data_IF_285787579803
#
_entry.id   IF_285787579803
#
_cell.length_a   1.000
_cell.length_b   1.000
_cell.length_c   1.000
_cell.angle_alpha   90.00
_cell.angle_beta   90.00
_cell.angle_gamma   90.00
#
_symmetry.space_group_name_H-M   'P 1'
#
loop_
_entity.id
_entity.type
_entity.pdbx_description
1 polymer ?
#
# COMPACT_ATOMS: atom_id res chain seq x y z
N UNK A 1 -16.45 0.89 -25.26
CA UNK A 1 -16.79 0.79 -23.47
C UNK A 1 -16.67 2.08 -23.54
N UNK A 2 -17.76 2.42 -22.93
CA UNK A 2 -17.55 4.09 -21.79
C UNK A 2 -16.50 3.94 -21.28
N UNK A 3 -16.09 5.41 -20.99
CA UNK A 3 -15.20 6.03 -19.96
C UNK A 3 -15.32 5.49 -18.52
N UNK A 4 -14.28 4.86 -17.47
CA UNK A 4 -14.72 4.61 -16.08
C UNK A 4 -15.34 6.26 -15.61
N UNK A 5 -16.29 5.91 -14.92
CA UNK A 5 -16.24 7.22 -14.04
C UNK A 5 -14.85 7.98 -12.99
N UNK A 6 -14.98 8.97 -12.44
CA UNK A 6 -14.32 9.80 -11.91
C UNK A 6 -13.89 8.56 -10.21
N UNK A 7 -14.92 8.25 -10.07
CA UNK A 7 -15.27 7.53 -8.88
C UNK A 7 -14.39 5.78 -8.90
N UNK A 8 -15.00 5.30 -9.86
CA UNK A 8 -14.26 3.98 -10.47
C UNK A 8 -12.68 4.14 -10.57
N UNK A 9 -12.21 5.31 -11.05
CA UNK A 9 -11.14 5.75 -11.56
C UNK A 9 -10.16 6.26 -9.75
N UNK A 10 -11.09 7.14 -9.37
CA UNK A 10 -9.76 7.74 -8.05
C UNK A 10 -9.99 6.36 -6.81
N UNK A 11 -10.91 5.56 -6.94
CA UNK A 11 -11.35 4.25 -6.55
C UNK A 11 -9.75 3.16 -6.66
N UNK A 12 -9.83 3.13 -8.49
CA UNK A 12 -8.39 2.04 -8.85
C UNK A 12 -6.97 2.52 -8.22
N UNK A 13 -6.88 4.24 -7.91
CA UNK A 13 -5.39 4.53 -7.64
C UNK A 13 -5.47 4.28 -6.01
N UNK A 14 -6.21 4.07 -5.41
CA UNK A 14 -6.40 4.07 -3.61
C UNK A 14 -6.15 2.38 -3.73
N UNK A 15 -6.65 1.78 -4.61
CA UNK A 15 -6.23 0.21 -4.27
C UNK A 15 -5.29 -0.31 -4.55
N UNK A 16 -4.19 0.77 -5.76
CA UNK A 16 -3.25 0.27 -6.12
C UNK A 16 -2.29 0.40 -5.40
N UNK A 17 -2.19 1.62 -4.32
CA UNK A 17 -1.09 1.86 -3.71
C UNK A 17 -1.78 1.02 -2.27
N UNK A 18 -2.66 0.77 -1.95
CA UNK A 18 -2.81 -0.14 -0.65
C UNK A 18 -2.61 -1.78 -0.85
N UNK A 19 -2.74 -2.34 -2.76
CA UNK A 19 -1.74 -3.47 -2.51
C UNK A 19 -0.50 -3.05 -2.97
N UNK A 20 -0.10 -1.75 -3.71
CA UNK A 20 1.85 -1.36 -3.13
C UNK A 20 2.34 -1.46 -1.74
N UNK A 21 1.42 -0.91 -0.80
CA UNK A 21 2.08 -1.20 0.79
C UNK A 21 2.16 -2.41 1.02
N UNK A 22 0.86 -3.11 0.80
CA UNK A 22 0.97 -4.37 0.84
C UNK A 22 2.29 -5.24 0.47
N UNK A 23 2.71 -5.35 -0.76
CA UNK A 23 3.51 -5.81 -1.26
C UNK A 23 5.29 -5.56 -0.79
N UNK A 24 5.34 -4.51 0.02
CA UNK A 24 6.22 -3.72 0.73
C UNK A 24 6.15 -4.63 1.73
N UNK A 25 5.43 -4.35 2.99
CA UNK A 25 5.20 -5.54 3.96
C UNK A 25 5.47 -6.83 3.96
N UNK A 26 4.74 -7.75 3.02
CA UNK A 26 5.16 -8.86 2.67
C UNK A 26 6.82 -9.23 1.92
N UNK A 27 7.83 -7.96 1.72
CA UNK A 27 8.89 -8.20 1.32
C UNK A 27 10.00 -7.57 1.95
N UNK A 28 9.48 -6.96 3.44
CA UNK A 28 9.78 -6.83 4.49
C UNK A 28 9.52 -8.42 5.48
N UNK A 29 8.54 -8.87 6.12
CA UNK A 29 8.54 -10.44 6.20
C UNK A 29 9.84 -11.18 5.87
N UNK A 30 10.01 -11.00 4.65
CA UNK A 30 10.83 -12.65 3.39
C UNK A 30 12.80 -11.95 4.21
N UNK A 31 12.77 -10.46 4.07
CA UNK A 31 13.94 -10.29 4.61
C UNK A 31 13.93 -10.67 5.95
N UNK A 32 13.33 -10.34 6.86
CA UNK A 32 12.89 -10.90 8.61
C UNK A 32 13.81 -11.95 8.45
N UNK A 33 12.82 -12.87 7.91
CA UNK A 33 12.83 -14.06 7.85
C UNK A 33 13.89 -14.86 7.48
N UNK A 34 14.50 -14.40 6.47
CA UNK A 34 16.24 -14.56 5.97
C UNK A 34 17.50 -14.15 7.08
N UNK A 35 16.68 -12.86 7.73
CA UNK A 35 18.08 -12.44 8.81
C UNK A 35 17.64 -13.53 9.63
N UNK A 36 16.72 -13.84 10.71
CA UNK A 36 16.78 -14.84 11.47
C UNK A 36 16.98 -16.10 11.12
N UNK A 37 17.55 -16.25 9.90
CA UNK A 37 17.70 -17.85 9.54
C UNK A 37 19.67 -17.44 9.66
N UNK A 38 20.06 -16.42 8.78
CA UNK A 38 21.17 -16.03 8.96
C UNK A 38 21.98 -15.90 10.25
N UNK A 39 21.21 -15.58 11.43
CA UNK A 39 21.53 -15.37 12.84
C UNK A 39 21.61 -16.78 13.70
N UNK A 40 20.60 -17.26 12.80
CA UNK A 40 20.97 -19.27 14.28
C UNK A 40 22.19 -19.56 13.24
N UNK A 41 22.82 -19.36 12.57
CA UNK A 41 23.85 -19.46 12.52
C UNK A 41 23.71 -20.78 11.26
N UNK A 42 24.66 -21.20 10.54
CA UNK A 42 25.16 -22.10 9.53
C UNK A 42 26.72 -22.29 8.68
N UNK A 43 27.58 -22.42 9.11
CA UNK A 43 29.07 -22.42 8.75
C UNK A 43 29.16 -21.85 7.29
N UNK A 44 27.96 -20.90 6.97
CA UNK A 44 29.07 -20.06 5.77
C UNK A 44 30.35 -18.82 6.18
N UNK A 45 30.75 -18.54 5.73
CA UNK A 45 31.94 -18.12 6.15
C UNK A 45 31.61 -16.32 5.22
N UNK A 46 30.75 -16.72 4.37
CA UNK A 46 29.84 -14.83 4.10
C UNK A 46 28.67 -14.68 4.89
N UNK A 47 28.02 -15.26 6.03
CA UNK A 47 27.41 -15.05 6.62
C UNK A 47 26.53 -13.61 7.22
N UNK A 48 28.34 -13.22 8.34
CA UNK A 48 27.82 -11.66 8.19
C UNK A 48 27.85 -10.70 6.90
N UNK A 49 29.04 -10.79 6.10
CA UNK A 49 28.30 -10.07 5.12
C UNK A 49 26.68 -10.12 4.58
N UNK A 50 26.22 -11.26 4.24
CA UNK A 50 24.69 -11.36 3.82
C UNK A 50 23.76 -10.63 5.05
N UNK A 51 24.02 -11.21 5.62
CA UNK A 51 23.32 -10.38 7.16
C UNK A 51 23.58 -8.59 7.16
N UNK A 52 24.26 -8.16 6.67
CA UNK A 52 24.47 -6.59 6.50
C UNK A 52 24.18 -6.47 5.78
N UNK A 53 23.88 -7.13 4.32
CA UNK A 53 23.06 -6.57 2.84
C UNK A 53 21.98 -7.03 3.58
N UNK A 54 20.81 -7.93 3.86
CA UNK A 54 19.98 -8.26 4.68
C UNK A 54 19.00 -6.77 5.05
N UNK A 55 20.31 -6.75 6.35
CA UNK A 55 19.62 -5.21 7.23
C UNK A 55 19.80 -4.02 6.50
N UNK A 56 20.55 -3.81 5.58
CA UNK A 56 20.45 -2.86 4.67
C UNK A 56 19.51 -2.50 3.65
N UNK A 57 18.88 -4.15 2.94
CA UNK A 57 17.39 -3.74 2.46
C UNK A 57 16.53 -3.77 3.42
N UNK A 58 16.21 -4.40 4.41
CA UNK A 58 15.25 -3.69 5.51
C UNK A 58 15.27 -2.11 5.67
N UNK A 59 16.13 -1.52 5.47
CA UNK A 59 16.51 -0.62 6.30
C UNK A 59 15.88 0.71 4.58
N UNK A 60 16.61 -0.11 3.13
CA UNK A 60 15.83 0.67 2.09
C UNK A 60 14.37 0.40 2.20
N UNK A 61 13.93 -0.85 2.38
CA UNK A 61 12.26 -0.99 2.46
C UNK A 61 11.76 -0.09 2.88
N UNK A 62 11.99 -0.26 4.30
CA UNK A 62 11.26 0.80 4.80
C UNK A 62 11.06 1.99 5.15
N UNK A 63 12.47 2.78 4.39
CA UNK A 63 12.43 4.18 3.89
C UNK A 63 11.44 4.47 2.88
N UNK A 64 10.33 3.48 2.18
CA UNK A 64 9.84 3.42 1.24
C UNK A 64 8.01 3.96 1.57
N UNK A 65 7.94 3.49 3.09
CA UNK A 65 6.53 3.49 3.64
C UNK A 65 5.91 4.87 4.20
N UNK A 66 6.72 5.98 4.20
CA UNK A 66 6.22 7.42 4.57
C UNK A 66 6.15 7.81 3.14
N UNK A 67 6.89 8.10 2.30
CA UNK A 67 6.55 8.64 0.55
C UNK A 67 5.00 7.65 0.06
N UNK A 68 4.53 6.30 0.38
CA UNK A 68 3.50 6.10 0.04
C UNK A 68 2.69 6.13 0.72
N UNK A 69 2.77 6.34 1.97
CA UNK A 69 1.32 6.62 2.89
C UNK A 69 1.22 8.04 3.04
N UNK A 70 1.94 9.05 2.58
CA UNK A 70 1.92 10.04 2.23
C UNK A 70 0.78 10.20 0.87
N UNK A 71 1.43 9.46 -0.39
CA UNK A 71 0.68 9.38 -1.80
C UNK A 71 -0.81 8.40 -1.41
N UNK A 72 -0.65 7.89 -0.28
CA UNK A 72 -2.31 6.70 -0.03
C UNK A 72 -3.29 7.77 0.35
N UNK A 73 -2.61 8.90 1.80
CA UNK A 73 -3.74 9.76 2.19
C UNK A 73 -4.12 10.77 1.24
N UNK A 74 -3.37 11.29 0.49
CA UNK A 74 -3.50 12.11 -0.77
C UNK A 74 -4.74 11.51 -1.86
N UNK A 75 -4.35 10.06 -2.08
CA UNK A 75 -5.60 9.33 -3.04
C UNK A 75 -6.91 9.47 -2.28
N UNK A 76 -6.80 8.85 -0.98
CA UNK A 76 -7.60 8.71 -0.21
C UNK A 76 -8.40 10.07 -0.01
N UNK A 77 -8.14 11.44 0.21
CA UNK A 77 -8.85 12.62 0.76
C UNK A 77 -9.47 12.42 -1.00
N UNK A 78 -9.02 12.50 -2.13
CA UNK A 78 -9.79 12.69 -2.83
C UNK A 78 -10.57 11.47 -3.52
N UNK A 79 -10.40 10.16 -3.02
CA UNK A 79 -11.43 9.56 -3.27
C UNK A 79 -12.86 9.64 -2.23
N UNK A 80 -12.65 10.33 -1.38
CA UNK A 80 -13.92 10.96 -0.15
C UNK A 80 -13.96 12.12 -0.42
N UNK A 81 -13.77 13.15 -1.00
CA UNK A 81 -14.07 14.35 -1.83
C UNK A 81 -14.93 13.81 -3.50
N UNK A 82 -14.50 12.97 -3.86
CA UNK A 82 -15.85 12.24 -4.98
C UNK A 82 -16.65 11.47 -4.81
N UNK A 83 -17.02 11.13 -3.15
CA UNK A 83 -17.82 10.11 -3.07
C UNK A 83 -18.91 11.18 -2.18
N UNK A 84 -18.50 12.29 -2.06
CA UNK A 84 -19.31 13.43 -1.58
C UNK A 84 -20.63 13.49 -2.63
N UNK A 85 -22.03 13.35 -2.03
CA UNK A 85 -23.26 13.55 -2.93
C UNK A 85 -23.09 14.76 -4.01
N UNK A 86 -23.03 15.63 -3.17
CA UNK A 86 -22.59 17.27 -4.13
C UNK A 86 -21.77 16.67 -5.09
N UNK A 87 -20.96 16.33 -4.95
CA UNK A 87 -19.73 16.15 -6.00
C UNK A 87 -20.02 14.90 -6.56
N UNK A 88 -20.51 13.91 -6.31
CA UNK A 88 -20.44 12.73 -7.66
C UNK A 88 -21.57 13.12 -8.55
N UNK A 89 -21.11 14.52 -8.92
CA UNK A 89 -21.56 15.03 -10.21
C UNK A 89 -21.08 14.27 -11.38
N UNK A 90 -21.97 13.02 -12.14
CA UNK A 90 -21.36 12.52 -13.09
C UNK A 90 -22.63 11.34 -13.59
N UNK A 91 -23.24 11.44 -14.82
CA UNK A 91 -23.39 10.44 -15.36
C UNK A 91 -23.48 9.37 -15.50
N UNK A 92 -22.15 8.60 -14.69
CA UNK A 92 -21.81 7.59 -14.70
C UNK A 92 -21.36 6.58 -13.62
N UNK A 93 -21.46 7.36 -12.51
CA UNK A 93 -20.99 6.95 -11.31
C UNK A 93 -22.52 5.79 -10.99
N UNK A 94 -22.08 4.63 -10.79
CA UNK A 94 -23.10 3.30 -10.48
C UNK A 94 -23.35 3.34 -8.92
N UNK A 95 -24.41 3.02 -8.14
CA UNK A 95 -24.43 2.08 -7.08
C UNK A 95 -23.34 1.25 -6.62
N UNK A 96 -22.82 0.62 -7.72
CA UNK A 96 -21.79 -0.45 -7.44
C UNK A 96 -20.27 0.12 -7.32
N UNK A 97 -19.86 1.57 -7.66
CA UNK A 97 -18.92 2.39 -8.20
C UNK A 97 -19.01 2.78 -6.87
N UNK A 98 -20.24 3.42 -6.15
CA UNK A 98 -19.92 3.76 -4.22
C UNK A 98 -19.63 2.65 -3.60
N UNK A 99 -20.54 1.51 -3.52
CA UNK A 99 -19.82 0.48 -2.85
C UNK A 99 -17.89 0.21 -2.83
N UNK A 100 -17.52 0.17 -3.83
CA UNK A 100 -16.15 -0.11 -3.98
C UNK A 100 -15.62 1.15 -3.76
N UNK A 101 -15.63 2.15 -3.91
CA UNK A 101 -15.40 3.22 -3.45
C UNK A 101 -15.30 3.25 -1.68
N UNK A 102 -16.03 3.32 -1.46
CA UNK A 102 -16.80 3.01 0.26
C UNK A 102 -15.37 1.93 1.01
N UNK A 103 -15.80 1.13 0.17
CA UNK A 103 -14.49 -0.25 0.59
C UNK A 103 -12.98 0.01 0.08
N UNK A 104 -12.58 0.67 -0.49
CA UNK A 104 -11.48 1.36 -0.66
C UNK A 104 -11.05 2.77 0.62
N UNK A 105 -11.89 3.16 0.59
CA UNK A 105 -11.77 3.67 1.73
C UNK A 105 -11.26 3.22 3.00
N UNK A 106 -12.10 2.57 3.45
CA UNK A 106 -11.71 1.44 4.52
C UNK A 106 -10.63 1.09 4.66
N UNK A 107 -10.54 0.57 3.77
CA UNK A 107 -9.12 -0.59 3.12
C UNK A 107 -7.37 0.59 3.53
N UNK A 108 -8.26 1.22 2.93
CA UNK A 108 -6.75 2.99 2.84
C UNK A 108 -6.92 3.06 4.48
N UNK A 109 -7.88 3.27 5.01
CA UNK A 109 -7.68 3.65 6.13
C UNK A 109 -7.28 2.80 7.30
N UNK A 110 -7.65 1.58 7.08
CA UNK A 110 -6.86 0.46 8.05
C UNK A 110 -4.84 0.44 7.68
N UNK A 111 -4.59 0.63 6.45
CA UNK A 111 -3.34 0.76 6.50
C UNK A 111 -2.73 1.83 6.69
N UNK A 112 -3.20 3.25 6.77
CA UNK A 112 -2.42 4.27 7.39
C UNK A 112 -2.47 4.16 8.57
N UNK A 113 -3.29 3.86 9.41
CA UNK A 113 -3.37 3.86 10.74
C UNK A 113 -2.83 2.66 11.72
N UNK A 114 -2.35 1.83 10.73
CA UNK A 114 -1.45 0.17 10.74
C UNK A 114 0.12 1.16 11.38
N UNK A 115 0.33 0.16 12.24
CA UNK A 115 1.92 1.49 13.09
C UNK A 115 2.73 0.57 11.73
N UNK A 116 4.13 1.06 10.75
CA UNK A 116 4.85 0.68 10.48
C UNK A 116 5.55 -0.66 11.18
#
# INVERSE_FOLDING_TARGET
>A
MAPPSQLAIATSVVNRLVKEEASYHKELEKQQASIAKLEQGGGDENAEYMLKQERRGVEETRAIFPQLRNKLQDALARLEYVLEPDKSTGDQTTPEDIAKGQEAVAAASKVIHAQP
#
